data_IF_242915681024
#
_entry.id   IF_242915681024
#
_cell.length_a   1.000
_cell.length_b   1.000
_cell.length_c   1.000
_cell.angle_alpha   90.00
_cell.angle_beta   90.00
_cell.angle_gamma   90.00
#
_symmetry.space_group_name_H-M   'P 1'
#
loop_
_entity.id
_entity.type
_entity.pdbx_description
1 polymer ?
#
# COMPACT_ATOMS: atom_id res chain seq x y z
N UNK A 1 -11.83 -21.49 18.31
CA UNK A 1 -12.95 -21.77 17.13
C UNK A 1 -12.14 -22.15 15.77
N UNK A 2 -11.93 -23.70 15.61
CA UNK A 2 -11.74 -24.38 14.09
C UNK A 2 -12.03 -25.11 14.15
N UNK A 3 -13.40 -25.70 13.62
CA UNK A 3 -14.15 -27.16 13.38
C UNK A 3 -13.78 -27.36 12.09
N UNK A 4 -13.00 -26.31 11.14
CA UNK A 4 -13.68 -25.86 9.54
C UNK A 4 -12.01 -26.39 9.01
N UNK A 5 -11.81 -27.76 8.13
CA UNK A 5 -10.21 -28.04 7.57
C UNK A 5 -10.08 -26.84 6.54
N UNK A 6 -9.96 -25.76 7.23
CA UNK A 6 -9.52 -24.81 5.97
C UNK A 6 -8.18 -24.72 6.25
N UNK A 7 -7.00 -24.28 5.52
CA UNK A 7 -5.62 -24.16 5.15
C UNK A 7 -5.35 -22.44 5.89
N UNK A 8 -4.49 -22.94 7.02
CA UNK A 8 -4.16 -21.06 7.03
C UNK A 8 -3.86 -20.40 6.02
N UNK A 9 -3.39 -20.73 4.82
CA UNK A 9 -2.80 -19.84 4.04
C UNK A 9 -4.13 -19.59 2.82
N UNK A 10 -5.05 -20.45 2.77
CA UNK A 10 -6.21 -19.75 2.11
C UNK A 10 -6.79 -18.76 3.00
N UNK A 11 -7.02 -18.35 4.37
CA UNK A 11 -7.10 -17.44 5.39
C UNK A 11 -6.65 -16.01 5.31
N UNK A 12 -5.02 -16.24 4.92
CA UNK A 12 -4.17 -15.14 4.86
C UNK A 12 -4.44 -14.61 3.58
N UNK A 13 -4.71 -15.40 2.24
CA UNK A 13 -5.60 -15.32 1.26
C UNK A 13 -6.36 -14.43 1.31
N UNK A 14 -7.32 -15.12 1.85
CA UNK A 14 -8.99 -14.22 1.47
C UNK A 14 -9.13 -13.19 2.14
N UNK A 15 -7.87 -12.91 3.35
CA UNK A 15 -8.09 -11.84 4.49
C UNK A 15 -7.15 -10.62 3.43
N UNK A 16 -6.47 -10.76 2.72
CA UNK A 16 -5.58 -10.17 1.45
C UNK A 16 -6.63 -9.59 0.72
N UNK A 17 -7.08 -10.65 -0.04
CA UNK A 17 -8.24 -9.91 -1.33
C UNK A 17 -9.65 -9.36 -0.28
N UNK A 18 -10.26 -9.90 0.72
CA UNK A 18 -11.28 -8.72 1.35
C UNK A 18 -10.88 -7.56 1.17
N UNK A 19 -9.69 -7.09 2.10
CA UNK A 19 -8.92 -6.10 2.62
C UNK A 19 -8.78 -5.54 1.17
N UNK A 20 -8.71 -6.00 -0.03
CA UNK A 20 -7.87 -5.22 -0.98
C UNK A 20 -9.42 -4.51 -1.75
N UNK A 21 -10.28 -5.50 -2.05
CA UNK A 21 -11.41 -5.52 -2.80
C UNK A 21 -12.67 -3.89 -1.94
N UNK A 22 -12.28 -4.18 -0.78
CA UNK A 22 -12.53 -3.10 0.60
C UNK A 22 -12.19 -1.68 -0.24
N UNK A 23 -10.40 -1.98 -0.17
CA UNK A 23 -9.73 -0.92 -0.56
C UNK A 23 -10.18 -0.38 -2.00
N UNK A 24 -10.29 -1.56 -2.99
CA UNK A 24 -10.57 -0.85 -4.30
C UNK A 24 -12.09 -0.25 -4.99
N UNK A 25 -12.62 -0.44 -4.17
CA UNK A 25 -14.35 0.19 -4.30
C UNK A 25 -13.95 1.26 -3.58
N UNK A 26 -13.43 1.87 -2.37
CA UNK A 26 -13.02 3.39 -1.96
C UNK A 26 -12.20 3.82 -2.81
N UNK A 27 -11.26 3.39 -3.47
CA UNK A 27 -10.35 4.07 -4.58
C UNK A 27 -10.88 4.27 -5.74
N UNK A 28 -11.63 3.80 -6.29
CA UNK A 28 -13.15 3.98 -7.57
C UNK A 28 -13.72 5.18 -7.07
N UNK A 29 -14.33 4.98 -5.80
CA UNK A 29 -15.24 6.22 -5.27
C UNK A 29 -14.41 7.41 -5.42
N UNK A 30 -13.13 7.55 -4.70
CA UNK A 30 -11.86 8.52 -5.09
C UNK A 30 -11.93 9.17 -6.18
N UNK A 31 -12.01 8.00 -7.46
CA UNK A 31 -11.44 8.46 -8.67
C UNK A 31 -12.81 9.53 -9.25
N UNK A 32 -14.03 8.59 -8.87
CA UNK A 32 -15.48 9.27 -9.30
C UNK A 32 -15.28 10.71 -8.70
N UNK A 33 -14.69 10.69 -7.57
CA UNK A 33 -14.96 11.91 -6.97
C UNK A 33 -14.08 12.96 -7.15
N UNK A 34 -13.00 12.86 -7.85
CA UNK A 34 -11.81 13.53 -7.99
C UNK A 34 -12.43 14.38 -9.54
N UNK A 35 -13.02 12.84 -10.71
CA UNK A 35 -13.21 13.46 -12.04
C UNK A 35 -14.62 14.31 -11.79
N UNK A 36 -15.46 14.54 -11.40
CA UNK A 36 -17.02 14.76 -10.91
C UNK A 36 -17.00 16.05 -10.03
N UNK A 37 -16.44 16.10 -8.85
CA UNK A 37 -16.26 16.52 -7.82
C UNK A 37 -15.44 17.82 -8.36
N UNK A 38 -14.19 17.47 -8.26
CA UNK A 38 -12.59 18.25 -7.95
C UNK A 38 -12.07 18.79 -9.76
N UNK A 39 -13.14 18.16 -10.90
CA UNK A 39 -12.51 18.35 -12.12
C UNK A 39 -10.88 18.02 -13.03
N UNK A 40 -10.53 16.75 -11.56
CA UNK A 40 -9.25 16.47 -11.95
C UNK A 40 -9.36 15.96 -13.38
N UNK A 41 -8.29 16.45 -14.35
CA UNK A 41 -8.39 16.21 -15.56
C UNK A 41 -7.68 15.04 -15.94
N UNK A 42 -8.04 13.94 -16.29
CA UNK A 42 -7.50 12.88 -16.62
C UNK A 42 -7.94 12.29 -17.86
N UNK A 43 -6.83 11.85 -18.74
CA UNK A 43 -6.70 11.15 -20.18
C UNK A 43 -7.46 9.88 -19.87
N UNK A 44 -8.12 9.16 -20.77
CA UNK A 44 -8.24 8.07 -21.39
C UNK A 44 -7.54 7.00 -20.85
N UNK A 45 -6.24 7.61 -20.93
CA UNK A 45 -5.07 6.11 -20.93
C UNK A 45 -4.68 6.23 -19.37
N UNK A 46 -4.74 7.57 -18.65
CA UNK A 46 -4.76 7.27 -17.43
C UNK A 46 -5.61 6.50 -16.77
N UNK A 47 -6.76 6.31 -17.34
CA UNK A 47 -8.30 5.84 -16.23
C UNK A 47 -7.60 4.21 -16.52
N UNK A 48 -7.18 4.21 -17.62
CA UNK A 48 -7.50 2.51 -18.37
C UNK A 48 -5.88 2.27 -16.71
N UNK A 49 -4.69 2.98 -16.91
CA UNK A 49 -3.56 2.36 -16.22
C UNK A 49 -3.82 2.20 -14.67
N UNK A 50 -4.39 3.44 -14.39
CA UNK A 50 -4.55 3.32 -12.86
C UNK A 50 -5.25 2.35 -12.50
N UNK A 51 -6.46 1.66 -12.62
CA UNK A 51 -6.95 0.52 -12.12
C UNK A 51 -5.61 -0.71 -12.11
N UNK A 52 -5.37 -1.12 -13.05
CA UNK A 52 -4.55 -2.33 -12.36
C UNK A 52 -3.55 -1.74 -11.49
N UNK A 53 -2.91 -1.03 -11.49
CA UNK A 53 -1.67 0.46 -10.19
C UNK A 53 -2.45 0.06 -8.91
N UNK A 54 -4.04 0.60 -9.11
CA UNK A 54 -4.90 0.64 -7.79
C UNK A 54 -4.66 -0.74 -7.40
N UNK A 55 -5.19 -1.64 -7.81
CA UNK A 55 -5.52 -4.01 -8.07
C UNK A 55 -3.80 -3.71 -6.67
N UNK A 56 -2.64 -3.86 -7.63
CA UNK A 56 -1.28 -3.81 -7.17
C UNK A 56 -1.29 -3.31 -5.30
N UNK A 57 -1.78 -1.78 -5.50
CA UNK A 57 -1.58 -1.21 -4.22
C UNK A 57 -2.46 -1.62 -3.25
N UNK A 58 -3.53 -1.86 -3.46
CA UNK A 58 -4.45 -2.71 -2.46
C UNK A 58 -4.01 -4.06 -2.30
N UNK A 59 -3.75 -4.95 -2.86
CA UNK A 59 -2.85 -5.99 -2.62
C UNK A 59 -1.71 -6.05 -1.73
N UNK A 60 -0.80 -4.94 -1.86
CA UNK A 60 0.13 -4.45 -1.26
C UNK A 60 -0.47 -4.19 0.32
N UNK A 61 -1.27 -2.74 0.16
CA UNK A 61 -1.56 -2.74 1.80
C UNK A 61 -2.10 -3.64 2.48
N UNK A 62 -3.21 -4.66 1.99
CA UNK A 62 -3.68 -5.88 2.42
C UNK A 62 -1.88 -6.87 3.16
N UNK A 63 -1.51 -7.13 2.32
CA UNK A 63 0.42 -8.31 2.77
C UNK A 63 0.56 -7.30 3.79
N UNK A 64 0.65 -6.03 3.68
CA UNK A 64 1.46 -4.64 4.87
C UNK A 64 0.08 -5.26 5.90
N UNK A 65 -0.48 -5.02 6.15
CA UNK A 65 -1.39 -5.17 7.46
C UNK A 65 -1.48 -6.82 7.57
N UNK A 66 -1.56 -7.69 7.19
CA UNK A 66 -1.48 -9.24 7.53
C UNK A 66 -0.16 -9.39 8.16
N UNK A 67 0.93 -8.40 7.56
CA UNK A 67 1.90 -8.90 8.31
C UNK A 67 2.41 -8.22 9.81
N UNK A 68 1.67 -6.88 9.84
CA UNK A 68 1.45 -6.13 11.07
C UNK A 68 1.00 -6.64 12.19
N UNK A 69 -0.40 -6.99 11.59
CA UNK A 69 -1.66 -7.51 12.35
C UNK A 69 -0.72 -8.94 13.35
N UNK A 70 -0.01 -9.77 12.77
CA UNK A 70 0.71 -11.22 12.82
C UNK A 70 1.74 -10.61 13.74
N UNK A 71 2.62 -9.51 13.68
CA UNK A 71 3.65 -9.67 14.98
C UNK A 71 2.97 -9.35 15.95
N UNK A 72 1.80 -9.34 16.21
CA UNK A 72 1.32 -8.90 17.25
C UNK A 72 0.32 -9.94 18.07
N UNK A 73 0.68 -10.38 19.20
CA UNK A 73 -0.04 -11.51 19.98
C UNK A 73 -1.43 -11.06 20.57
N UNK A 74 -1.83 -10.01 20.83
CA UNK A 74 -2.50 -9.15 21.32
C UNK A 74 -3.59 -8.55 20.35
N UNK A 75 -4.61 -8.34 20.03
CA UNK A 75 -5.64 -7.82 18.77
C UNK A 75 -5.80 -6.09 20.06
N UNK A 76 -5.74 -6.11 21.05
CA UNK A 76 -5.93 -4.74 21.57
C UNK A 76 -4.57 -3.79 21.77
N UNK A 77 -3.45 -4.98 22.11
CA UNK A 77 -2.34 -4.16 21.57
C UNK A 77 -1.76 -4.05 20.24
N UNK A 78 -2.06 -4.59 19.27
CA UNK A 78 -2.15 -4.59 17.94
C UNK A 78 -2.81 -3.05 17.35
N UNK A 79 -4.43 -2.86 17.63
CA UNK A 79 -5.02 -1.64 17.36
C UNK A 79 -4.12 -0.58 18.27
N UNK A 80 -3.63 -0.38 19.20
CA UNK A 80 -2.93 0.46 20.09
C UNK A 80 -1.45 1.12 19.16
N UNK A 81 -1.05 -0.13 18.74
CA UNK A 81 0.31 0.47 18.18
C UNK A 81 0.02 0.56 16.41
N UNK A 82 -1.04 0.55 15.82
CA UNK A 82 -1.17 0.87 14.33
C UNK A 82 -1.10 1.93 13.83
N UNK A 83 -1.61 2.69 14.60
CA UNK A 83 -1.78 4.27 14.61
C UNK A 83 -0.33 4.73 14.48
N UNK A 84 0.95 4.26 15.33
CA UNK A 84 2.68 4.63 15.89
C UNK A 84 3.22 4.10 14.47
N UNK A 85 2.45 2.96 13.72
CA UNK A 85 3.19 2.81 12.78
C UNK A 85 2.63 3.40 11.30
N UNK A 86 1.48 3.66 11.03
CA UNK A 86 0.78 3.98 10.13
C UNK A 86 0.93 5.41 9.52
N UNK A 87 0.73 6.87 11.26
CA UNK A 87 1.15 7.69 11.12
C UNK A 87 2.57 8.63 10.59
N UNK A 88 3.29 7.92 11.00
CA UNK A 88 5.06 8.35 10.18
C UNK A 88 4.82 7.93 8.59
N UNK A 89 4.28 7.11 8.26
CA UNK A 89 4.55 5.96 6.67
C UNK A 89 3.32 7.58 5.91
N UNK A 90 2.23 8.53 6.44
CA UNK A 90 1.97 9.00 5.80
C UNK A 90 2.68 10.40 5.41
N UNK A 91 3.53 11.13 6.57
CA UNK A 91 4.18 11.72 6.26
C UNK A 91 5.25 11.55 5.72
N UNK A 92 6.09 10.79 5.72
CA UNK A 92 7.52 10.36 5.20
C UNK A 92 7.55 9.48 3.97
N UNK A 93 5.85 9.09 3.33
CA UNK A 93 5.91 8.18 2.21
C UNK A 93 5.82 9.67 1.16
N UNK A 94 5.50 10.45 1.86
CA UNK A 94 5.08 11.98 1.13
C UNK A 94 3.62 11.94 0.42
N UNK A 95 2.73 11.16 0.89
CA UNK A 95 1.00 11.91 1.27
C UNK A 95 0.55 13.62 0.89
N UNK A 96 1.26 13.66 2.24
CA UNK A 96 1.36 14.99 2.78
C UNK A 96 2.26 16.09 2.61
N UNK A 97 3.46 16.03 2.50
CA UNK A 97 4.50 16.40 1.70
C UNK A 97 5.54 16.11 1.10
N UNK A 98 5.67 16.94 0.01
CA UNK A 98 6.51 16.52 -0.81
C UNK A 98 7.97 15.97 -0.46
N UNK A 99 8.10 14.98 -0.81
CA UNK A 99 9.80 13.87 0.00
C UNK A 99 10.89 14.69 -0.92
N UNK A 100 10.81 15.22 -1.46
CA UNK A 100 11.65 15.64 -2.47
C UNK A 100 12.85 16.71 -1.73
N UNK A 101 12.35 17.34 -0.82
CA UNK A 101 13.05 18.80 0.04
C UNK A 101 13.43 18.28 1.32
N UNK A 102 13.69 17.27 1.58
CA UNK A 102 13.44 16.88 3.20
C UNK A 102 15.17 16.09 3.29
N UNK A 103 15.30 16.89 4.26
CA UNK A 103 16.84 17.06 4.94
C UNK A 103 17.19 15.77 5.15
N UNK A 104 18.77 15.60 5.13
CA UNK A 104 19.26 14.56 4.77
C UNK A 104 18.92 12.80 5.40
N UNK A 105 18.67 12.82 7.32
CA UNK A 105 18.31 11.82 7.92
C UNK A 105 16.27 11.64 7.54
N UNK A 106 15.86 12.99 7.41
CA UNK A 106 14.27 12.14 7.26
C UNK A 106 14.36 11.10 5.91
N UNK A 107 14.80 11.99 4.58
CA UNK A 107 15.05 11.26 3.32
C UNK A 107 15.54 10.09 3.30
N UNK A 108 16.16 9.52 4.41
CA UNK A 108 16.87 8.34 4.82
C UNK A 108 15.36 7.13 5.47
N UNK A 109 15.29 7.92 6.46
CA UNK A 109 13.52 7.28 6.86
C UNK A 109 12.48 7.20 5.85
N UNK A 110 12.83 7.98 5.65
CA UNK A 110 11.28 7.89 3.95
C UNK A 110 11.74 6.52 2.72
N UNK A 111 12.50 6.74 2.72
CA UNK A 111 13.17 5.77 1.35
C UNK A 111 13.16 4.17 2.34
N UNK A 112 13.17 4.14 3.97
CA UNK A 112 12.47 2.91 4.71
C UNK A 112 10.83 2.56 4.39
N UNK A 113 10.23 3.85 4.14
CA UNK A 113 8.93 3.64 4.23
C UNK A 113 8.51 2.76 3.42
N UNK A 114 7.45 1.78 3.55
CA UNK A 114 6.98 0.96 2.14
C UNK A 114 6.45 1.63 1.32
N UNK A 115 5.54 2.76 1.68
CA UNK A 115 4.14 3.47 1.11
C UNK A 115 4.42 4.97 0.00
N UNK A 116 6.06 4.82 0.54
CA UNK A 116 6.83 5.66 -0.51
C UNK A 116 6.50 5.55 -2.04
N UNK A 117 7.29 4.26 -2.15
CA UNK A 117 7.37 3.56 -3.41
C UNK A 117 6.03 3.51 -4.39
N UNK A 118 4.81 2.85 -3.89
CA UNK A 118 3.68 3.15 -4.02
C UNK A 118 3.06 4.69 -4.42
N UNK A 119 2.98 5.48 -3.12
CA UNK A 119 2.53 6.63 -3.46
C UNK A 119 2.96 7.30 -4.94
N UNK A 120 4.42 7.37 -4.95
CA UNK A 120 4.94 7.89 -6.06
C UNK A 120 4.71 7.02 -7.75
N UNK A 121 4.89 5.75 -7.70
CA UNK A 121 3.92 4.89 -8.43
C UNK A 121 2.45 5.30 -9.43
N UNK A 122 1.71 6.03 -8.15
CA UNK A 122 0.65 6.39 -8.61
C UNK A 122 0.59 7.69 -8.81
N UNK A 123 1.33 8.58 -8.39
CA UNK A 123 1.86 10.03 -9.17
C UNK A 123 2.61 9.48 -10.60
N UNK A 124 2.89 9.00 -11.02
CA UNK A 124 4.03 8.31 -12.28
C UNK A 124 2.80 8.20 -13.42
N UNK A 125 1.49 7.24 -12.76
CA UNK A 125 0.27 7.37 -13.34
C UNK A 125 -0.14 8.09 -13.69
N UNK A 126 -0.86 9.25 -12.84
CA UNK A 126 -1.65 10.54 -12.78
C UNK A 126 -0.94 11.40 -13.58
N UNK A 127 -0.11 11.82 -13.04
CA UNK A 127 0.73 12.77 -14.43
C UNK A 127 1.62 12.79 -15.32
N UNK A 128 1.08 11.08 -15.75
CA UNK A 128 1.91 10.78 -16.89
C UNK A 128 1.61 11.74 -18.37
N UNK A 129 2.47 12.19 -19.26
CA UNK A 129 2.38 12.93 -20.11
C UNK A 129 2.01 14.51 -19.79
N UNK A 130 2.00 15.05 -18.53
CA UNK A 130 2.21 16.02 -18.39
C UNK A 130 3.76 16.70 -17.49
N UNK A 131 3.27 18.75 -18.36
CA UNK A 131 4.80 19.36 -17.81
C UNK A 131 5.44 18.98 -16.31
N UNK A 132 4.39 18.67 -15.33
CA UNK A 132 4.69 19.00 -13.83
C UNK A 132 5.28 17.25 -14.03
N UNK A 133 5.83 15.91 -14.55
CA UNK A 133 5.96 15.17 -14.16
C UNK A 133 7.52 14.53 -13.15
N UNK A 134 8.18 15.48 -13.79
CA UNK A 134 9.45 15.62 -13.75
C UNK A 134 9.38 16.46 -12.07
N UNK A 135 8.63 17.34 -11.56
CA UNK A 135 8.73 18.08 -10.13
C UNK A 135 7.96 17.06 -9.46
N UNK A 136 7.55 16.20 -9.92
CA UNK A 136 6.52 15.30 -8.75
C UNK A 136 6.88 14.01 -8.57
N UNK A 137 7.36 13.34 -9.45
CA UNK A 137 7.81 11.73 -9.91
C UNK A 137 9.07 11.70 -9.45
N UNK A 138 9.23 10.59 -8.27
CA UNK A 138 10.73 10.71 -7.95
C UNK A 138 11.47 9.63 -8.96
N UNK A 139 10.94 8.34 -8.51
CA UNK A 139 11.23 7.27 -9.29
C UNK A 139 11.07 6.72 -10.59
N UNK A 140 11.33 6.09 -11.59
CA UNK A 140 11.14 5.57 -12.92
C UNK A 140 9.66 5.02 -12.70
N UNK A 141 8.51 5.07 -12.46
CA UNK A 141 7.29 4.02 -12.30
C UNK A 141 7.59 2.63 -12.55
N UNK A 142 8.37 2.29 -13.61
CA UNK A 142 8.76 0.69 -13.63
C UNK A 142 9.54 0.18 -12.21
N UNK A 143 10.66 1.22 -12.21
CA UNK A 143 11.29 0.77 -10.69
C UNK A 143 10.43 0.71 -9.41
N UNK A 144 9.14 1.80 -9.50
CA UNK A 144 8.46 1.80 -8.19
C UNK A 144 7.49 0.92 -7.98
N UNK A 145 7.81 0.12 -9.07
CA UNK A 145 6.43 -1.01 -9.92
C UNK A 145 7.43 -2.31 -9.25
N UNK A 146 8.46 -2.41 -9.62
CA UNK A 146 9.70 -3.66 -9.68
C UNK A 146 9.91 -3.56 -7.58
N UNK A 147 10.29 -2.52 -7.30
CA UNK A 147 10.31 -2.25 -5.25
C UNK A 147 9.08 -2.62 -5.14
N UNK A 148 8.03 -2.36 -5.37
CA UNK A 148 6.58 -2.53 -4.75
C UNK A 148 6.13 -4.12 -4.93
N UNK A 149 6.28 -4.47 -5.92
CA UNK A 149 6.22 -5.99 -6.68
C UNK A 149 7.00 -6.70 -5.48
N UNK A 150 8.46 -6.45 -5.28
CA UNK A 150 9.44 -7.13 -4.23
C UNK A 150 8.82 -7.21 -2.87
N UNK A 151 8.52 -5.95 -2.58
CA UNK A 151 7.67 -5.82 -0.77
C UNK A 151 6.49 -6.10 -0.78
N UNK A 152 5.69 -6.78 -1.63
CA UNK A 152 4.55 -7.24 -1.90
C UNK A 152 5.13 -8.62 -1.80
N UNK A 153 5.51 -8.93 -2.15
CA UNK A 153 6.13 -10.72 -1.78
C UNK A 153 6.50 -11.13 -0.27
N UNK A 154 7.82 -10.00 -0.21
CA UNK A 154 8.63 -10.21 1.00
C UNK A 154 7.20 -9.95 2.07
N UNK A 155 6.36 -8.97 2.36
CA UNK A 155 5.55 -8.74 3.26
C UNK A 155 4.11 -10.04 3.24
N UNK A 156 3.62 -10.56 1.79
CA UNK A 156 3.06 -11.62 2.18
C UNK A 156 3.80 -13.04 2.47
N UNK A 157 5.00 -13.55 2.03
CA UNK A 157 5.93 -14.86 2.57
C UNK A 157 6.23 -14.27 3.94
N UNK A 158 6.73 -13.20 4.46
CA UNK A 158 7.29 -12.95 5.98
C UNK A 158 5.67 -12.62 7.14
N UNK A 159 4.69 -12.25 6.24
CA UNK A 159 3.05 -12.20 7.35
C UNK A 159 2.74 -14.07 7.21
N UNK A 160 2.73 -14.20 6.35
CA UNK A 160 2.48 -15.51 6.16
C UNK A 160 2.70 -16.53 7.34
N UNK A 161 4.15 -16.71 7.05
CA UNK A 161 5.29 -17.57 7.77
C UNK A 161 4.76 -17.35 9.24
N UNK A 162 4.70 -15.80 9.76
CA UNK A 162 4.36 -15.45 11.18
C UNK A 162 3.20 -15.69 11.46
N UNK A 163 1.82 -15.34 10.54
CA UNK A 163 1.08 -15.84 11.16
C UNK A 163 0.75 -17.49 11.37
N UNK A 164 0.91 -18.06 10.56
CA UNK A 164 1.15 -19.57 10.28
C UNK A 164 1.85 -20.22 11.99
N UNK A 165 3.00 -19.74 12.02
CA UNK A 165 3.52 -19.93 13.52
C UNK A 165 3.03 -19.24 14.68
N UNK A 166 2.14 -17.86 15.02
CA UNK A 166 1.84 -17.78 15.42
C UNK A 166 0.22 -18.33 16.30
N UNK A 167 -0.40 -19.23 15.35
CA UNK A 167 -1.20 -20.07 15.15
C UNK A 167 -1.08 -21.16 15.82
N UNK A 168 0.12 -21.75 15.61
CA UNK A 168 0.43 -22.76 16.24
C UNK A 168 0.84 -22.50 17.48
N UNK A 169 1.38 -21.93 18.34
CA UNK A 169 1.74 -21.38 19.67
C UNK A 169 1.08 -21.04 20.49
N UNK A 170 -0.48 -20.84 20.07
CA UNK A 170 -1.67 -20.39 20.76
C UNK A 170 -2.56 -21.88 21.07
#
# INVERSE_FOLDING_TARGET
>A
MFIAPISRYAIVFGKILGEALVAMVQGVVLIILGLLVFNVPMSPLTLLLIFPVCLIICLFGGAFGVLLISLFNNQRTANMIMPFILFPQFFLSGVFLPVRNLPWYLDILSKIMPMRYVVDLTRGICYLGRPEYKQIVMLNPLINLAITTVLFVVFLVSGTIIFVRSERNR
#
